data_IF_934924948346
#
_entry.id   IF_934924948346
#
_cell.length_a   1.000
_cell.length_b   1.000
_cell.length_c   1.000
_cell.angle_alpha   90.00
_cell.angle_beta   90.00
_cell.angle_gamma   90.00
#
_symmetry.space_group_name_H-M   'P 1'
#
loop_
_entity.id
_entity.type
_entity.pdbx_description
1 polymer ?
#
# COMPACT_ATOMS: atom_id res chain seq x y z
N UNK A 1 38.25 12.27 25.87
CA UNK A 1 36.76 12.12 25.53
C UNK A 1 36.92 13.25 24.32
N UNK A 2 37.21 14.28 23.84
CA UNK A 2 36.76 15.25 22.72
C UNK A 2 37.40 14.59 21.14
N UNK A 3 38.89 13.72 21.61
CA UNK A 3 39.19 13.09 20.62
C UNK A 3 38.70 11.99 20.34
N UNK A 4 38.48 11.28 21.33
CA UNK A 4 37.47 9.90 20.88
C UNK A 4 35.89 10.34 20.24
N UNK A 5 34.88 10.99 20.98
CA UNK A 5 34.12 11.24 20.66
C UNK A 5 34.30 11.99 18.66
N UNK A 6 35.74 12.25 18.38
CA UNK A 6 35.43 12.89 16.87
C UNK A 6 35.78 11.81 16.05
N UNK A 7 36.79 10.45 17.01
CA UNK A 7 37.06 8.92 16.13
C UNK A 7 35.66 7.93 15.80
N UNK A 8 34.98 8.59 16.81
CA UNK A 8 33.56 7.54 16.77
C UNK A 8 32.14 7.96 16.03
N UNK A 9 32.48 9.71 15.80
CA UNK A 9 31.79 10.10 14.49
C UNK A 9 31.98 10.04 13.33
N UNK A 10 33.59 9.58 13.06
CA UNK A 10 33.62 9.60 11.63
C UNK A 10 34.08 7.89 10.91
N UNK A 11 34.33 6.96 12.55
CA UNK A 11 33.77 5.66 12.12
C UNK A 11 31.93 6.13 11.73
N UNK A 12 31.34 6.29 12.02
CA UNK A 12 29.99 6.29 11.87
C UNK A 12 29.47 7.05 10.30
N UNK A 13 30.30 7.96 10.00
CA UNK A 13 29.88 8.43 8.67
C UNK A 13 30.74 7.61 7.53
N UNK A 14 32.13 7.10 7.94
CA UNK A 14 32.71 6.23 6.88
C UNK A 14 31.77 5.02 6.61
N UNK A 15 30.91 4.55 7.74
CA UNK A 15 29.87 3.34 7.81
C UNK A 15 28.83 3.64 6.72
N UNK A 16 28.24 4.84 6.58
CA UNK A 16 27.51 4.96 5.79
C UNK A 16 27.64 5.07 4.94
N UNK A 17 28.41 5.63 4.10
CA UNK A 17 29.29 5.64 2.45
C UNK A 17 29.79 4.08 1.93
N UNK A 18 30.00 3.31 2.86
CA UNK A 18 30.48 2.40 2.33
C UNK A 18 28.82 1.11 1.74
N UNK A 19 27.72 1.50 2.61
CA UNK A 19 26.30 1.27 2.20
C UNK A 19 25.89 1.81 0.81
N UNK A 20 26.63 2.77 0.59
CA UNK A 20 25.94 3.41 -1.25
C UNK A 20 26.37 2.90 -2.36
N UNK A 21 27.72 1.95 -2.05
CA UNK A 21 28.05 1.30 -3.36
C UNK A 21 28.32 -0.09 -3.42
N UNK A 22 26.97 -0.92 -3.31
CA UNK A 22 26.50 -1.95 -3.68
C UNK A 22 26.86 -2.34 -5.68
N UNK A 23 27.40 -3.00 -5.16
CA UNK A 23 27.49 -3.83 -6.89
C UNK A 23 26.67 -3.56 -7.62
N UNK A 24 25.91 -3.27 -9.01
CA UNK A 24 25.59 -3.37 -9.95
C UNK A 24 25.25 -5.00 -10.57
N UNK A 25 24.48 -5.42 -10.26
CA UNK A 25 24.29 -6.72 -10.97
C UNK A 25 23.95 -6.57 -12.49
N UNK A 26 25.22 -6.84 -13.11
CA UNK A 26 24.81 -7.45 -14.61
C UNK A 26 23.20 -8.36 -15.02
N UNK A 27 23.06 -7.73 -16.43
CA UNK A 27 21.84 -8.50 -16.75
C UNK A 27 22.44 -10.19 -17.67
N UNK A 28 21.44 -11.32 -16.51
CA UNK A 28 22.10 -12.70 -17.03
C UNK A 28 20.95 -12.70 -18.07
N UNK A 29 21.45 -12.86 -19.25
CA UNK A 29 21.04 -13.68 -20.18
C UNK A 29 20.59 -14.88 -20.18
N UNK A 30 20.06 -15.11 -20.04
CA UNK A 30 19.44 -16.73 -20.73
C UNK A 30 17.63 -16.95 -20.21
N UNK A 31 17.61 -18.22 -20.87
CA UNK A 31 16.21 -19.17 -21.27
C UNK A 31 14.66 -18.35 -21.46
N UNK A 32 14.49 -18.35 -22.60
CA UNK A 32 13.52 -18.52 -23.34
C UNK A 32 12.08 -19.71 -22.70
N UNK A 33 11.70 -19.02 -21.67
CA UNK A 33 10.42 -19.88 -21.31
C UNK A 33 9.44 -19.98 -22.42
N UNK A 34 9.24 -20.52 -23.60
CA UNK A 34 7.86 -21.13 -24.18
C UNK A 34 7.32 -21.44 -23.24
N UNK A 35 6.09 -20.46 -22.74
CA UNK A 35 5.00 -20.80 -22.45
C UNK A 35 3.61 -20.77 -23.41
N UNK A 36 3.05 -22.11 -23.75
CA UNK A 36 2.05 -22.08 -24.33
C UNK A 36 1.03 -20.79 -24.30
N UNK A 37 0.42 -20.46 -25.16
CA UNK A 37 -0.51 -19.46 -24.63
C UNK A 37 -1.86 -20.13 -23.67
N UNK A 38 -1.55 -20.17 -22.31
CA UNK A 38 -3.05 -20.96 -21.19
C UNK A 38 -4.02 -19.74 -21.91
N UNK A 39 -5.13 -19.96 -22.97
CA UNK A 39 -6.50 -19.35 -22.95
C UNK A 39 -6.59 -18.38 -21.79
N UNK A 40 -6.27 -17.17 -21.53
CA UNK A 40 -6.91 -16.24 -20.05
C UNK A 40 -8.67 -16.89 -20.94
N UNK A 41 -9.34 -17.32 -20.03
CA UNK A 41 -10.56 -17.28 -20.01
C UNK A 41 -11.50 -15.72 -20.22
N UNK A 42 -11.47 -14.91 -20.90
CA UNK A 42 -11.89 -13.47 -20.85
C UNK A 42 -13.14 -13.88 -20.37
N UNK A 43 -13.17 -13.58 -18.76
CA UNK A 43 -14.18 -13.48 -18.11
C UNK A 43 -14.91 -12.04 -18.45
N UNK A 44 -16.12 -12.11 -19.45
CA UNK A 44 -16.37 -10.65 -20.18
C UNK A 44 -16.77 -9.79 -18.77
N UNK A 45 -16.98 -8.72 -18.57
CA UNK A 45 -16.62 -7.40 -17.59
C UNK A 45 -17.73 -8.22 -17.21
N UNK A 46 -18.14 -8.57 -15.77
CA UNK A 46 -19.47 -8.52 -15.02
C UNK A 46 -19.61 -7.07 -14.61
N UNK A 47 -20.46 -6.10 -15.33
CA UNK A 47 -21.13 -5.02 -14.79
C UNK A 47 -21.68 -5.42 -14.11
N UNK A 48 -21.37 -5.53 -12.85
CA UNK A 48 -22.10 -5.95 -11.88
C UNK A 48 -22.13 -3.76 -11.26
N UNK A 49 -23.47 -4.35 -11.27
CA UNK A 49 -24.77 -2.93 -11.07
C UNK A 49 -24.10 -2.61 -9.29
N UNK A 50 -23.85 -2.19 -8.47
CA UNK A 50 -23.87 -2.57 -7.33
C UNK A 50 -25.54 -1.98 -6.77
N UNK A 51 -25.24 -2.97 -6.24
CA UNK A 51 -26.89 -2.62 -5.53
C UNK A 51 -26.39 -1.42 -4.54
N UNK A 52 -26.52 -0.43 -4.37
CA UNK A 52 -26.31 0.90 -3.71
C UNK A 52 -27.41 0.81 -2.18
N UNK A 53 -28.41 0.11 -2.04
CA UNK A 53 -29.05 -0.23 -1.09
C UNK A 53 -29.63 1.31 -0.76
N UNK A 54 -30.34 1.79 -1.12
CA UNK A 54 -30.92 3.80 -0.90
C UNK A 54 -29.80 4.70 -0.43
N UNK A 55 -28.32 3.90 -0.42
CA UNK A 55 -26.94 4.73 0.26
C UNK A 55 -26.60 5.97 -0.70
N UNK A 56 -27.11 6.45 -2.14
CA UNK A 56 -26.72 7.23 -2.90
C UNK A 56 -26.51 8.67 -2.41
N UNK A 57 -25.22 9.70 -2.41
CA UNK A 57 -25.47 10.68 -2.01
C UNK A 57 -25.15 10.76 -0.53
N UNK A 58 -25.25 9.41 -0.03
CA UNK A 58 -24.57 9.74 1.76
C UNK A 58 -23.16 9.69 2.10
N UNK A 59 -23.27 9.68 3.53
CA UNK A 59 -22.07 10.15 4.14
C UNK A 59 -21.31 8.68 4.91
N UNK A 60 -20.57 8.06 4.80
CA UNK A 60 -19.93 6.94 5.60
C UNK A 60 -19.13 7.30 6.58
N UNK A 61 -19.41 7.75 7.98
CA UNK A 61 -18.30 7.99 9.05
C UNK A 61 -17.55 6.93 9.57
N UNK A 62 -16.50 6.71 9.55
CA UNK A 62 -15.69 5.27 10.14
C UNK A 62 -14.48 5.81 10.71
N UNK A 63 -14.08 4.88 12.42
CA UNK A 63 -13.10 4.97 12.82
C UNK A 63 -12.36 3.53 12.14
N UNK A 64 -11.17 3.43 11.92
CA UNK A 64 -10.38 2.38 11.79
C UNK A 64 -8.96 2.95 12.27
N UNK A 65 -7.82 1.23 12.68
CA UNK A 65 -6.90 1.50 13.26
C UNK A 65 -5.63 1.56 11.94
N UNK A 66 -5.92 1.38 10.39
CA UNK A 66 -5.21 1.68 9.72
C UNK A 66 -5.03 2.78 9.07
N UNK A 67 -4.05 2.99 8.40
CA UNK A 67 -3.49 3.82 8.55
C UNK A 67 -1.96 3.72 7.11
N UNK A 68 -1.29 5.10 6.36
CA UNK A 68 -0.67 5.07 5.33
C UNK A 68 -1.25 4.09 3.99
N UNK A 69 -0.07 2.88 3.89
CA UNK A 69 -0.46 2.20 2.91
C UNK A 69 -1.53 1.20 2.95
N UNK A 70 -1.87 1.05 4.02
CA UNK A 70 -2.73 -0.22 4.59
C UNK A 70 -4.24 0.65 4.85
N UNK A 71 -4.32 1.63 4.81
CA UNK A 71 -5.61 3.02 4.48
C UNK A 71 -5.84 3.02 2.87
N UNK A 72 -4.74 3.32 2.59
CA UNK A 72 -5.14 3.74 0.95
C UNK A 72 -5.04 2.54 0.20
N UNK A 73 -4.92 1.28 0.65
CA UNK A 73 -5.37 -0.13 -0.03
C UNK A 73 -6.72 -0.60 0.71
N UNK A 74 -7.05 0.08 1.93
CA UNK A 74 -8.66 -0.06 2.32
C UNK A 74 -9.65 0.38 1.77
N UNK A 75 -9.10 1.94 1.34
CA UNK A 75 -9.98 3.54 0.71
C UNK A 75 -10.39 2.38 -0.87
N UNK A 76 -9.33 1.90 -1.50
CA UNK A 76 -9.20 1.56 -3.17
C UNK A 76 -10.50 0.20 -2.92
N UNK A 77 -10.25 -0.59 -2.05
CA UNK A 77 -11.18 -2.01 -2.20
C UNK A 77 -12.50 -1.53 -1.94
N UNK A 78 -13.00 0.10 -1.19
CA UNK A 78 -13.78 0.40 -1.07
C UNK A 78 -14.75 1.91 -2.46
N UNK A 79 -13.39 2.19 -3.16
CA UNK A 79 -14.00 2.89 -3.98
C UNK A 79 -14.58 2.57 -5.43
N UNK A 80 -14.97 1.12 -5.73
CA UNK A 80 -16.13 0.97 -6.77
C UNK A 80 -17.16 1.35 -5.73
N UNK A 81 -17.20 0.93 -4.85
CA UNK A 81 -19.08 1.46 -4.38
C UNK A 81 -19.07 2.63 -4.46
N UNK A 82 -18.20 3.08 -3.48
CA UNK A 82 -18.08 4.72 -3.11
C UNK A 82 -18.16 5.62 -4.43
N UNK A 83 -17.59 5.33 -5.62
CA UNK A 83 -17.85 5.74 -6.97
C UNK A 83 -19.33 5.08 -7.44
N UNK A 84 -19.42 4.59 -8.00
CA UNK A 84 -20.28 3.99 -8.25
C UNK A 84 -21.98 4.02 -7.55
N UNK A 85 -22.28 4.44 -6.38
CA UNK A 85 -22.92 4.54 -5.21
C UNK A 85 -23.07 6.41 -4.69
N UNK A 86 -22.01 6.95 -5.39
CA UNK A 86 -21.69 8.40 -5.20
C UNK A 86 -21.47 8.55 -3.20
N UNK A 87 -21.40 7.39 -2.87
CA UNK A 87 -21.10 7.44 -1.50
C UNK A 87 -19.75 8.06 -0.81
N UNK A 88 -19.79 9.16 -0.29
CA UNK A 88 -18.45 9.81 0.77
C UNK A 88 -17.92 9.24 1.68
N UNK A 89 -16.67 8.47 1.80
CA UNK A 89 -16.42 8.26 3.22
C UNK A 89 -15.61 8.59 4.17
N UNK A 90 -15.87 9.40 4.88
CA UNK A 90 -14.78 10.37 6.27
C UNK A 90 -14.60 9.33 7.07
N UNK A 91 -13.40 8.53 7.16
CA UNK A 91 -12.10 7.55 7.35
C UNK A 91 -11.26 8.75 8.84
N UNK A 92 -11.38 8.44 10.06
CA UNK A 92 -10.89 9.01 10.77
C UNK A 92 -9.71 7.74 11.85
N UNK A 93 -8.50 7.71 11.58
CA UNK A 93 -7.73 6.89 12.36
C UNK A 93 -7.62 7.10 13.49
N UNK A 94 -7.43 5.75 14.04
CA UNK A 94 -7.23 5.59 15.87
C UNK A 94 -6.23 4.97 15.83
N UNK A 95 -5.42 4.93 16.85
CA UNK A 95 -4.65 3.92 17.98
C UNK A 95 -5.14 3.28 18.72
N UNK A 96 -5.88 3.44 19.47
CA UNK A 96 -6.75 3.36 20.53
C UNK A 96 -7.74 1.95 20.11
N UNK A 97 -7.34 0.71 20.56
CA UNK A 97 -8.09 -0.46 20.43
C UNK A 97 -9.01 -0.19 21.00
N UNK A 98 -9.20 0.76 22.48
CA UNK A 98 -10.31 0.44 23.30
C UNK A 98 -11.40 1.87 22.81
N UNK A 99 -11.36 2.56 21.80
CA UNK A 99 -11.88 3.09 20.81
C UNK A 99 -13.15 2.04 20.27
N UNK A 100 -12.27 1.42 19.66
CA UNK A 100 -13.16 0.05 18.90
C UNK A 100 -13.39 -1.27 19.33
N UNK A 101 -12.99 -1.25 20.75
CA UNK A 101 -13.87 -2.39 21.66
C UNK A 101 -15.39 -1.70 21.80
N UNK A 102 -16.35 -1.84 20.94
CA UNK A 102 -17.58 -2.05 22.08
C UNK A 102 -18.76 -2.93 21.81
#
# INVERSE_FOLDING_TARGET
MKRWSLLLALVLVASMVLAACGPTEAPTEEATVTTAPTEKATEAPVTEEFDCMGAEGSTVSMIGVWSGDEEAKFKGILEPFLSACNVTLNYEGTRDQAVLAT
#
